data_IF_224996898522
#
_entry.id   IF_224996898522
#
_cell.length_a   1.000
_cell.length_b   1.000
_cell.length_c   1.000
_cell.angle_alpha   90.00
_cell.angle_beta   90.00
_cell.angle_gamma   90.00
#
_symmetry.space_group_name_H-M   'P 1'
#
loop_
_entity.id
_entity.type
_entity.pdbx_description
1 polymer ?
#
# COMPACT_ATOMS: atom_id res chain seq x y z
N UNK A 1 -3.57 58.65 -37.45
CA UNK A 1 -4.82 58.36 -38.21
C UNK A 1 -4.66 57.78 -38.95
N UNK A 2 -4.37 56.29 -38.68
CA UNK A 2 -4.64 54.92 -39.35
C UNK A 2 -5.32 53.66 -38.90
N UNK A 3 -6.34 53.77 -39.47
CA UNK A 3 -7.30 52.58 -39.32
C UNK A 3 -7.27 51.25 -39.20
N UNK A 4 -7.58 50.09 -38.54
CA UNK A 4 -7.24 48.90 -39.05
C UNK A 4 -8.17 48.28 -39.89
N UNK A 5 -7.11 47.38 -40.72
CA UNK A 5 -9.20 46.61 -41.47
C UNK A 5 -9.45 45.70 -40.90
N UNK A 6 -10.77 45.72 -40.98
CA UNK A 6 -11.87 44.78 -40.85
C UNK A 6 -11.41 43.32 -40.48
N UNK A 7 -12.19 42.79 -39.33
CA UNK A 7 -11.91 41.41 -39.34
C UNK A 7 -12.96 40.16 -39.99
N UNK A 8 -12.45 39.04 -40.53
CA UNK A 8 -13.26 38.21 -41.40
C UNK A 8 -14.48 38.05 -40.71
N UNK A 9 -15.94 37.83 -41.87
CA UNK A 9 -17.23 36.95 -41.08
C UNK A 9 -17.12 35.48 -40.90
N UNK A 10 -17.50 35.42 -40.31
CA UNK A 10 -17.67 33.94 -39.68
C UNK A 10 -18.56 32.86 -41.21
N UNK A 11 -17.71 31.73 -41.37
CA UNK A 11 -18.25 30.85 -42.36
C UNK A 11 -19.49 30.27 -41.76
N UNK A 12 -20.15 30.11 -42.39
CA UNK A 12 -22.01 29.03 -42.12
C UNK A 12 -21.60 27.50 -41.83
N UNK A 13 -21.89 26.81 -40.63
CA UNK A 13 -21.87 25.62 -40.59
C UNK A 13 -21.98 24.48 -41.58
N UNK A 14 -20.89 23.56 -41.97
CA UNK A 14 -21.01 22.42 -42.68
C UNK A 14 -22.11 21.56 -41.55
N UNK A 15 -23.40 21.24 -42.20
CA UNK A 15 -23.61 19.84 -42.11
C UNK A 15 -23.30 18.64 -40.85
N UNK A 16 -24.00 18.21 -40.22
CA UNK A 16 -24.01 16.95 -39.37
C UNK A 16 -24.01 15.68 -40.22
N UNK A 17 -23.10 14.88 -40.09
CA UNK A 17 -22.80 14.07 -40.46
C UNK A 17 -23.48 12.64 -39.32
N UNK A 18 -24.31 12.06 -39.76
CA UNK A 18 -24.40 11.46 -37.93
C UNK A 18 -23.49 10.35 -38.22
N UNK A 19 -23.17 10.33 -37.12
CA UNK A 19 -21.87 9.23 -36.76
C UNK A 19 -23.18 7.83 -36.47
N UNK A 20 -22.66 6.65 -37.01
CA UNK A 20 -23.14 5.83 -36.62
C UNK A 20 -22.54 5.13 -35.61
N UNK A 21 -23.44 5.21 -34.71
CA UNK A 21 -23.08 4.18 -33.26
C UNK A 21 -23.08 3.06 -33.68
N UNK A 22 -21.91 2.63 -34.20
CA UNK A 22 -21.41 0.93 -33.89
C UNK A 22 -21.69 0.85 -31.99
N UNK A 23 -23.09 0.44 -31.85
CA UNK A 23 -23.55 -0.23 -30.37
C UNK A 23 -22.72 -1.10 -30.65
N UNK A 24 -21.72 -1.75 -30.01
CA UNK A 24 -21.25 -3.03 -29.90
C UNK A 24 -22.52 -3.63 -29.15
N UNK A 25 -23.25 -4.63 -29.86
CA UNK A 25 -24.08 -5.45 -28.73
C UNK A 25 -23.61 -6.41 -28.02
N UNK A 26 -23.74 -5.79 -27.13
CA UNK A 26 -23.27 -6.71 -25.57
C UNK A 26 -23.69 -8.23 -25.83
N UNK A 27 -23.29 -8.78 -25.98
CA UNK A 27 -24.02 -10.54 -26.14
C UNK A 27 -24.60 -10.51 -24.11
N UNK A 28 -25.74 -10.78 -24.42
CA UNK A 28 -27.21 -10.95 -23.34
C UNK A 28 -26.38 -12.16 -22.74
N UNK A 29 -25.90 -13.16 -23.02
CA UNK A 29 -25.26 -14.12 -22.23
C UNK A 29 -24.18 -13.58 -21.20
N UNK A 30 -23.15 -13.14 -21.96
CA UNK A 30 -22.03 -12.62 -20.61
C UNK A 30 -22.79 -11.41 -19.28
N UNK A 31 -23.57 -11.03 -18.91
CA UNK A 31 -25.02 -10.49 -18.19
C UNK A 31 -25.01 -11.40 -17.09
N UNK A 32 -26.00 -12.63 -17.71
CA UNK A 32 -25.73 -13.50 -16.57
C UNK A 32 -25.24 -13.96 -16.03
N UNK A 33 -23.99 -14.61 -16.60
CA UNK A 33 -22.96 -15.37 -15.45
C UNK A 33 -21.93 -14.92 -14.61
N UNK A 34 -22.34 -13.24 -14.78
CA UNK A 34 -21.43 -12.29 -14.16
C UNK A 34 -22.17 -12.16 -12.44
N UNK A 35 -23.30 -11.53 -12.89
CA UNK A 35 -24.65 -11.42 -11.91
C UNK A 35 -25.02 -12.85 -10.93
N UNK A 36 -24.95 -13.88 -11.63
CA UNK A 36 -25.08 -15.35 -11.19
C UNK A 36 -23.67 -15.56 -10.03
N UNK A 37 -22.74 -15.19 -10.79
CA UNK A 37 -21.69 -15.75 -9.78
C UNK A 37 -21.30 -14.60 -8.46
N UNK A 38 -21.56 -13.01 -8.53
CA UNK A 38 -21.74 -11.78 -7.85
C UNK A 38 -22.37 -12.53 -6.71
N UNK A 39 -23.85 -12.79 -7.26
CA UNK A 39 -24.63 -13.32 -6.10
C UNK A 39 -24.30 -14.28 -5.12
N UNK A 40 -23.99 -15.82 -5.94
CA UNK A 40 -23.36 -16.53 -5.17
C UNK A 40 -22.53 -16.37 -4.15
N UNK A 41 -21.38 -15.63 -4.43
CA UNK A 41 -20.07 -15.32 -3.42
C UNK A 41 -21.01 -14.23 -2.30
N UNK A 42 -22.04 -13.22 -2.91
CA UNK A 42 -22.90 -12.51 -1.71
C UNK A 42 -22.92 -13.86 -0.46
N UNK A 43 -23.93 -14.19 -1.11
CA UNK A 43 -24.75 -15.39 -0.07
C UNK A 43 -23.89 -16.12 0.70
N UNK A 44 -22.52 -16.64 -0.09
CA UNK A 44 -21.38 -17.11 0.37
C UNK A 44 -20.84 -16.21 2.24
N UNK A 45 -20.48 -15.30 1.64
CA UNK A 45 -20.17 -14.00 2.93
C UNK A 45 -21.37 -14.24 3.90
N UNK A 46 -22.64 -13.89 3.86
CA UNK A 46 -23.81 -13.94 4.38
C UNK A 46 -23.98 -15.12 5.12
N UNK A 47 -24.17 -16.17 4.87
CA UNK A 47 -24.01 -17.31 5.30
C UNK A 47 -22.60 -17.52 6.65
N UNK A 48 -21.41 -17.47 6.42
CA UNK A 48 -20.29 -16.94 6.81
C UNK A 48 -20.48 -16.23 8.35
N UNK A 49 -21.14 -14.77 7.92
CA UNK A 49 -21.26 -14.17 8.60
C UNK A 49 -21.33 -13.61 10.58
N UNK A 50 -21.94 -14.59 10.60
CA UNK A 50 -22.21 -15.15 12.37
C UNK A 50 -20.86 -15.56 12.57
N UNK A 51 -20.50 -16.60 12.18
CA UNK A 51 -19.01 -17.16 12.59
C UNK A 51 -17.97 -15.68 12.21
N UNK A 52 -17.73 -15.18 11.52
CA UNK A 52 -16.92 -13.95 11.38
C UNK A 52 -16.86 -12.89 12.12
N UNK A 53 -18.13 -12.51 12.50
CA UNK A 53 -18.39 -11.65 13.76
C UNK A 53 -17.91 -12.19 15.03
N UNK A 54 -17.51 -13.23 14.99
CA UNK A 54 -17.22 -13.71 16.39
C UNK A 54 -15.17 -13.59 16.79
N UNK A 55 -14.79 -13.45 15.28
CA UNK A 55 -13.86 -13.61 15.15
C UNK A 55 -12.94 -12.24 15.02
N UNK A 56 -13.80 -11.08 14.25
CA UNK A 56 -13.18 -9.65 14.22
C UNK A 56 -14.38 -8.65 14.11
N UNK A 57 -14.03 -7.63 14.62
CA UNK A 57 -15.07 -6.20 14.50
C UNK A 57 -15.38 -6.13 13.28
N UNK A 58 -14.87 -6.09 12.35
CA UNK A 58 -14.83 -5.39 10.72
C UNK A 58 -14.95 -6.18 9.96
N UNK A 59 -15.78 -6.57 9.09
CA UNK A 59 -16.43 -7.22 8.41
C UNK A 59 -16.30 -6.59 6.63
N UNK A 60 -15.50 -6.53 6.10
CA UNK A 60 -15.86 -6.15 4.52
C UNK A 60 -15.93 -6.91 3.13
N UNK A 61 -16.72 -6.79 2.22
CA UNK A 61 -16.88 -7.50 1.17
C UNK A 61 -15.88 -6.72 0.03
N UNK A 62 -14.73 -7.62 -0.15
CA UNK A 62 -13.72 -7.07 -1.13
C UNK A 62 -13.78 -7.31 -2.24
N UNK A 63 -14.27 -8.30 -2.66
CA UNK A 63 -15.21 -9.01 -4.19
C UNK A 63 -14.97 -10.75 -4.16
N UNK A 64 -14.89 -11.23 -4.92
CA UNK A 64 -14.87 -12.27 -5.67
C UNK A 64 -13.51 -13.23 -4.96
N UNK A 65 -13.79 -14.91 -5.04
CA UNK A 65 -12.85 -15.50 -4.96
C UNK A 65 -11.15 -14.82 -5.02
N UNK A 66 -10.21 -15.07 -4.21
CA UNK A 66 -9.10 -14.63 -4.16
C UNK A 66 -9.07 -12.83 -3.61
N UNK A 67 -9.64 -12.38 -4.32
CA UNK A 67 -10.02 -10.73 -4.05
C UNK A 67 -9.38 -10.56 -1.85
N UNK A 68 -9.45 -11.17 -1.11
CA UNK A 68 -9.45 -10.65 0.00
C UNK A 68 -7.97 -11.38 0.10
N UNK A 69 -7.39 -12.17 -0.58
CA UNK A 69 -5.68 -12.26 -0.13
C UNK A 69 -4.84 -10.88 -1.14
N UNK A 70 -5.40 -10.49 -2.02
CA UNK A 70 -5.43 -9.52 -3.03
C UNK A 70 -5.41 -8.14 -1.94
N UNK A 71 -6.39 -8.16 -1.06
CA UNK A 71 -6.66 -7.17 0.01
C UNK A 71 -5.39 -7.13 0.75
N UNK A 72 -5.36 -8.20 1.46
CA UNK A 72 -3.95 -8.54 2.44
C UNK A 72 -2.99 -8.40 1.94
N UNK A 73 -2.40 -8.16 0.71
CA UNK A 73 -1.27 -7.81 0.36
C UNK A 73 -0.94 -6.63 -0.01
N UNK A 74 -2.03 -5.98 -0.65
CA UNK A 74 -1.83 -4.26 -0.49
C UNK A 74 -1.90 -3.86 1.11
N UNK A 75 -2.22 -4.40 2.00
CA UNK A 75 -2.39 -4.06 3.64
C UNK A 75 -1.01 -4.30 3.61
N UNK A 76 0.09 -5.30 3.67
CA UNK A 76 1.10 -5.77 4.09
C UNK A 76 2.14 -4.54 3.78
N UNK A 77 2.02 -4.67 1.96
CA UNK A 77 2.68 -3.13 1.34
C UNK A 77 3.02 -2.28 1.84
N UNK A 78 1.48 -1.39 2.05
CA UNK A 78 1.57 0.05 2.62
C UNK A 78 1.90 0.01 4.05
N UNK A 79 1.44 -0.83 4.98
CA UNK A 79 2.37 -0.98 5.97
C UNK A 79 3.45 -1.14 6.30
N UNK A 80 4.19 -2.01 5.49
CA UNK A 80 5.49 -2.31 5.89
C UNK A 80 6.36 -1.01 5.07
N UNK A 81 6.09 -0.52 3.69
CA UNK A 81 7.04 0.63 3.29
C UNK A 81 6.84 1.51 4.21
N UNK A 82 5.53 1.98 5.07
CA UNK A 82 5.66 2.99 5.69
C UNK A 82 6.29 2.64 7.04
N UNK A 83 6.56 1.90 7.38
CA UNK A 83 7.52 1.22 8.38
C UNK A 83 8.93 1.12 7.83
N UNK A 84 9.49 0.99 6.82
CA UNK A 84 10.54 1.32 6.01
C UNK A 84 10.82 2.99 6.48
N UNK A 85 10.05 3.11 5.59
CA UNK A 85 9.97 4.96 5.96
C UNK A 85 10.25 6.13 6.76
N UNK A 86 9.73 4.83 8.10
CA UNK A 86 9.53 5.99 9.33
C UNK A 86 11.19 5.08 9.47
N UNK A 87 11.47 4.13 9.88
CA UNK A 87 12.98 3.74 10.32
C UNK A 87 13.76 4.90 8.86
N UNK A 88 13.95 4.85 8.07
CA UNK A 88 14.87 5.60 7.49
C UNK A 88 14.28 7.34 8.00
N UNK A 89 13.54 7.89 8.44
CA UNK A 89 13.27 9.00 9.09
C UNK A 89 13.98 8.79 10.21
N UNK A 90 13.95 8.50 10.67
CA UNK A 90 14.58 8.20 12.32
C UNK A 90 16.03 8.12 12.34
N UNK A 91 16.71 7.04 11.34
CA UNK A 91 18.11 7.14 11.02
C UNK A 91 18.51 9.03 10.44
N UNK A 92 17.79 9.36 9.66
CA UNK A 92 18.01 10.59 9.32
C UNK A 92 18.18 11.94 10.52
N UNK A 93 17.16 11.72 11.39
CA UNK A 93 17.10 12.61 12.17
C UNK A 93 18.55 12.61 13.13
N UNK A 94 18.62 11.42 13.60
CA UNK A 94 19.86 10.70 14.43
C UNK A 94 21.22 11.02 13.78
N UNK A 95 21.21 10.73 12.47
CA UNK A 95 22.17 11.58 11.99
C UNK A 95 22.72 12.60 11.78
N UNK A 96 21.57 13.40 11.89
CA UNK A 96 21.80 15.26 12.03
C UNK A 96 21.49 15.86 13.45
N UNK A 97 21.65 14.81 14.07
CA UNK A 97 21.85 15.41 15.33
C UNK A 97 20.02 15.47 16.08
N UNK A 98 19.32 15.25 16.05
CA UNK A 98 18.00 15.95 16.08
C UNK A 98 16.93 14.94 16.79
N UNK A 99 16.90 15.40 17.98
CA UNK A 99 15.83 14.48 18.61
C UNK A 99 14.94 13.57 17.89
N UNK A 100 14.36 12.47 18.07
CA UNK A 100 13.67 11.73 17.11
C UNK A 100 12.05 11.70 17.46
N UNK A 101 12.06 11.90 19.30
CA UNK A 101 10.71 12.07 19.68
C UNK A 101 10.09 13.28 19.09
N UNK A 102 10.80 14.65 18.96
CA UNK A 102 10.21 15.42 18.79
C UNK A 102 10.16 15.28 17.14
N UNK A 103 11.13 15.02 16.14
CA UNK A 103 11.08 14.79 14.76
C UNK A 103 9.46 13.93 14.35
N UNK A 104 9.15 12.93 15.53
CA UNK A 104 8.23 12.25 15.28
C UNK A 104 6.57 13.11 15.57
N UNK A 105 6.86 13.66 17.09
CA UNK A 105 5.65 14.85 17.06
C UNK A 105 5.04 15.36 16.09
N UNK A 106 6.56 16.00 15.33
CA UNK A 106 6.54 17.22 14.12
C UNK A 106 5.57 16.13 12.81
N UNK A 107 6.21 15.01 12.45
CA UNK A 107 5.67 14.56 11.57
C UNK A 107 3.90 14.28 11.77
N UNK A 108 3.72 14.03 12.91
CA UNK A 108 2.37 13.02 13.18
C UNK A 108 0.83 14.09 13.00
N UNK A 109 1.73 15.72 13.53
CA UNK A 109 0.72 16.78 13.02
C UNK A 109 0.26 16.63 11.38
N UNK A 110 1.80 16.47 10.68
CA UNK A 110 1.65 16.71 9.06
C UNK A 110 0.99 15.73 8.04
N UNK A 111 1.26 16.18 7.15
CA UNK A 111 0.83 14.59 5.78
C UNK A 111 1.64 13.33 6.20
N UNK A 112 2.61 13.52 6.95
CA UNK A 112 3.09 12.43 6.74
C UNK A 112 2.90 11.23 8.09
N UNK A 113 1.77 12.08 9.01
CA UNK A 113 1.11 11.22 9.89
C UNK A 113 0.43 9.82 9.59
N UNK A 114 0.59 9.08 9.77
CA UNK A 114 0.14 7.59 9.53
C UNK A 114 -0.31 6.82 11.33
N UNK A 115 -1.13 5.72 10.82
CA UNK A 115 -1.14 4.72 11.73
C UNK A 115 0.01 4.29 12.18
N UNK A 116 0.81 4.07 11.41
CA UNK A 116 2.02 3.01 11.28
C UNK A 116 3.29 4.00 12.25
N UNK A 117 3.15 4.80 12.13
CA UNK A 117 4.32 6.49 12.19
C UNK A 117 3.73 6.25 13.91
N UNK A 118 2.62 6.62 14.13
CA UNK A 118 2.37 6.59 15.97
C UNK A 118 2.67 5.38 16.31
N UNK A 119 2.52 4.27 15.97
CA UNK A 119 2.99 2.29 16.76
C UNK A 119 4.02 2.62 16.43
N UNK A 120 5.36 2.63 15.56
CA UNK A 120 6.33 2.49 15.25
C UNK A 120 7.61 3.32 15.78
N UNK A 121 6.87 4.52 15.40
CA UNK A 121 7.73 6.12 15.96
C UNK A 121 8.23 5.91 17.06
N UNK A 122 7.52 5.86 18.19
CA UNK A 122 7.71 5.72 19.30
C UNK A 122 8.93 4.23 19.84
N UNK A 123 8.07 3.71 19.57
CA UNK A 123 9.29 2.11 19.59
C UNK A 123 10.67 2.25 18.99
N UNK A 124 11.15 2.69 18.13
CA UNK A 124 12.21 3.30 17.39
C UNK A 124 12.75 4.28 18.13
N UNK A 125 12.20 5.41 18.63
CA UNK A 125 12.85 6.28 19.34
C UNK A 125 12.81 6.07 20.94
N UNK A 126 12.05 5.30 21.40
CA UNK A 126 12.59 5.05 22.90
C UNK A 126 13.39 3.24 22.49
N UNK A 127 14.11 3.23 21.57
CA UNK A 127 14.55 1.12 21.06
C UNK A 127 14.00 0.49 21.56
N UNK A 128 13.10 0.31 22.08
CA UNK A 128 11.82 -0.95 22.00
C UNK A 128 11.61 -1.96 20.89
N UNK A 129 12.38 -2.69 20.83
CA UNK A 129 11.96 -3.60 19.45
C UNK A 129 11.32 -4.65 19.87
N UNK A 130 10.76 -5.21 21.21
CA UNK A 130 9.63 -5.96 21.41
C UNK A 130 8.61 -6.36 20.12
N UNK A 131 8.34 -7.30 20.14
CA UNK A 131 7.53 -7.70 18.96
C UNK A 131 5.79 -7.55 19.47
N UNK A 132 5.52 -6.47 18.27
CA UNK A 132 3.84 -6.91 18.41
C UNK A 132 3.69 -7.76 17.32
N UNK A 133 4.11 -7.54 16.27
CA UNK A 133 4.13 -8.69 14.76
C UNK A 133 5.78 -8.70 15.22
N UNK A 134 5.81 -10.06 14.67
CA UNK A 134 7.11 -10.62 14.55
C UNK A 134 7.84 -10.53 12.69
N UNK A 135 8.91 -9.80 13.12
CA UNK A 135 9.27 -9.42 11.54
C UNK A 135 9.17 -10.62 10.74
N UNK A 136 10.16 -11.35 11.06
CA UNK A 136 9.52 -12.67 10.08
C UNK A 136 8.12 -13.25 9.47
N UNK A 137 7.26 -12.23 10.02
CA UNK A 137 5.36 -12.82 9.11
C UNK A 137 5.81 -11.99 8.25
N UNK A 138 6.35 -10.41 8.21
CA UNK A 138 6.54 -9.84 7.34
C UNK A 138 7.59 -9.90 6.09
N UNK A 139 8.51 -10.90 6.54
CA UNK A 139 9.18 -11.28 5.63
C UNK A 139 8.63 -12.28 4.65
N UNK A 140 7.83 -12.88 5.40
CA UNK A 140 6.97 -14.15 4.67
C UNK A 140 6.11 -13.48 3.66
N UNK A 141 5.09 -12.83 4.21
CA UNK A 141 4.20 -11.99 3.46
C UNK A 141 4.46 -11.27 2.01
N UNK A 142 5.88 -10.73 2.52
CA UNK A 142 6.69 -10.30 1.34
C UNK A 142 7.30 -10.93 0.30
N UNK A 143 7.51 -12.44 0.62
CA UNK A 143 7.76 -13.07 -0.28
C UNK A 143 6.56 -13.90 -1.23
N UNK A 144 5.21 -13.93 -0.53
CA UNK A 144 4.21 -14.02 -1.51
C UNK A 144 4.01 -12.61 -2.36
N UNK A 145 4.06 -11.30 -1.21
CA UNK A 145 3.36 -10.41 -2.15
C UNK A 145 4.65 -10.71 -3.32
N UNK A 146 5.66 -10.56 -3.81
CA UNK A 146 7.00 -10.70 -4.69
C UNK A 146 6.78 -11.68 -5.66
N UNK A 147 5.99 -12.79 -5.40
CA UNK A 147 5.89 -14.02 -6.11
C UNK A 147 4.31 -13.23 -7.06
N UNK A 148 3.41 -12.85 -6.48
CA UNK A 148 2.22 -12.36 -6.59
C UNK A 148 2.56 -11.14 -8.01
N UNK A 149 3.58 -10.07 -7.51
CA UNK A 149 4.07 -9.38 -8.87
C UNK A 149 4.61 -9.57 -9.74
N UNK A 150 5.75 -10.65 -9.29
CA UNK A 150 6.04 -11.68 -10.79
C UNK A 150 5.21 -12.55 -12.06
N UNK A 151 3.92 -13.24 -11.17
CA UNK A 151 3.06 -13.68 -12.03
C UNK A 151 2.13 -12.60 -12.60
N UNK A 152 2.08 -11.51 -12.25
CA UNK A 152 1.32 -10.23 -12.61
C UNK A 152 1.98 -9.55 -13.64
N UNK A 153 3.56 -9.44 -13.84
CA UNK A 153 4.36 -8.75 -14.70
C UNK A 153 4.26 -7.68 -13.79
N UNK A 154 4.45 -7.11 -12.62
CA UNK A 154 4.42 -5.80 -12.25
C UNK A 154 5.60 -5.78 -11.81
N UNK A 155 6.69 -4.24 -11.67
CA UNK A 155 7.35 -4.38 -11.59
C UNK A 155 7.13 -3.27 -9.94
N UNK A 156 7.59 -3.60 -8.94
CA UNK A 156 6.97 -3.37 -7.40
C UNK A 156 8.75 -2.80 -6.74
N UNK A 157 9.10 -1.63 -7.04
CA UNK A 157 10.30 -1.06 -6.72
C UNK A 157 10.83 -0.97 -5.05
N UNK A 158 9.45 -0.27 -4.53
CA UNK A 158 9.73 0.01 -3.10
C UNK A 158 9.81 -1.47 -2.35
N UNK A 159 8.53 -2.68 -2.43
CA UNK A 159 8.71 -3.95 -2.24
C UNK A 159 10.00 -4.65 -2.09
N UNK A 160 10.74 -4.32 -3.44
CA UNK A 160 11.93 -5.02 -3.42
C UNK A 160 13.01 -4.61 -3.07
N UNK A 161 13.16 -3.38 -2.57
CA UNK A 161 13.96 -3.08 -1.49
C UNK A 161 13.37 -3.24 -0.30
N UNK A 162 12.10 -3.47 0.18
CA UNK A 162 11.49 -3.47 1.63
C UNK A 162 11.94 -4.97 2.07
N UNK A 163 11.59 -5.76 0.74
CA UNK A 163 12.10 -7.00 1.25
C UNK A 163 13.31 -7.43 1.31
N UNK A 164 14.05 -7.11 0.59
CA UNK A 164 16.05 -7.16 1.12
C UNK A 164 15.93 -6.91 2.51
N UNK A 165 15.77 -5.91 2.71
CA UNK A 165 15.68 -5.50 4.18
C UNK A 165 15.29 -5.82 5.24
N UNK A 166 14.30 -6.79 5.15
CA UNK A 166 13.43 -7.73 5.63
C UNK A 166 14.43 -9.30 5.66
N UNK A 167 15.01 -9.36 4.76
CA UNK A 167 15.58 -10.96 4.45
C UNK A 167 17.18 -10.36 5.37
N UNK A 168 17.54 -9.48 5.64
CA UNK A 168 18.60 -8.32 6.10
C UNK A 168 18.52 -8.42 7.90
N UNK A 169 17.24 -8.22 8.16
CA UNK A 169 16.46 -7.93 9.38
C UNK A 169 16.84 -9.60 9.89
N UNK A 170 16.49 -10.57 9.30
CA UNK A 170 15.98 -11.70 9.72
C UNK A 170 17.75 -12.57 9.37
N UNK A 171 18.15 -12.06 8.92
CA UNK A 171 19.64 -12.64 8.54
C UNK A 171 20.80 -12.42 9.67
N UNK A 172 20.38 -11.16 10.32
CA UNK A 172 20.89 -10.69 11.26
C UNK A 172 20.49 -11.26 12.93
N UNK A 173 19.40 -12.24 12.93
CA UNK A 173 19.11 -12.81 13.80
C UNK A 173 17.81 -12.10 14.74
N UNK A 174 17.18 -10.90 14.05
CA UNK A 174 15.84 -9.98 14.65
C UNK A 174 14.73 -10.45 14.21
N UNK A 175 14.65 -11.75 13.51
CA UNK A 175 12.97 -12.42 12.76
C UNK A 175 12.48 -12.48 14.13
N UNK A 176 12.74 -12.41 15.12
CA UNK A 176 11.47 -12.47 16.64
C UNK A 176 10.88 -10.85 16.82
N UNK A 177 11.91 -10.05 16.41
CA UNK A 177 11.45 -8.77 16.92
C UNK A 177 10.78 -8.13 16.05
N UNK A 178 9.97 -6.85 16.69
CA UNK A 178 9.08 -5.88 15.77
C UNK A 178 10.16 -5.76 14.22
N UNK A 179 9.14 -5.28 13.40
CA UNK A 179 9.77 -4.92 12.01
C UNK A 179 10.05 -3.23 12.45
N UNK A 180 9.55 -3.00 13.41
CA UNK A 180 10.15 -1.68 13.92
C UNK A 180 11.48 -1.39 14.35
N UNK A 181 12.33 -3.03 13.99
CA UNK A 181 14.00 -3.44 14.23
C UNK A 181 14.43 -3.17 12.86
N UNK A 182 13.60 -2.84 11.12
CA UNK A 182 14.32 -1.99 10.32
C UNK A 182 15.17 -1.37 11.03
N UNK A 183 15.10 -0.12 11.29
CA UNK A 183 16.15 0.67 11.88
C UNK A 183 17.60 0.22 12.03
N UNK A 184 17.44 -0.80 13.17
CA UNK A 184 18.90 -1.72 13.48
C UNK A 184 19.28 -1.74 11.83
N UNK A 185 18.64 -2.14 11.13
CA UNK A 185 19.26 -2.92 9.60
C UNK A 185 20.09 -2.15 9.00
N UNK A 186 19.28 -0.42 9.03
CA UNK A 186 19.60 0.75 8.48
C UNK A 186 21.04 1.16 9.25
N UNK A 187 20.91 1.30 10.68
CA UNK A 187 22.44 1.66 11.71
C UNK A 187 23.37 0.54 11.24
N UNK A 188 23.50 -0.27 11.12
CA UNK A 188 24.61 -1.92 10.35
C UNK A 188 25.27 -1.51 9.49
N UNK A 189 23.83 -1.27 8.61
CA UNK A 189 24.28 -0.76 7.10
C UNK A 189 25.17 0.65 7.12
N UNK A 190 25.23 1.25 7.39
CA UNK A 190 26.08 2.40 7.78
C UNK A 190 27.00 2.47 8.93
N UNK A 191 27.60 1.68 9.61
CA UNK A 191 28.41 1.62 10.35
C UNK A 191 27.82 1.87 11.59
N UNK A 192 27.12 2.60 12.29
CA UNK A 192 26.07 3.09 12.94
C UNK A 192 26.02 1.91 14.16
N UNK A 193 26.03 2.40 16.02
CA UNK A 193 25.71 1.74 16.69
C UNK A 193 24.21 1.23 16.77
N UNK A 194 23.67 0.05 16.77
CA UNK A 194 22.45 -0.23 17.02
C UNK A 194 21.85 -0.61 18.76
N UNK A 195 23.18 -0.23 19.29
CA UNK A 195 22.90 -0.34 21.04
C UNK A 195 21.41 0.35 21.38
#
# INVERSE_FOLDING_TARGET
MVRAPPSPTPEPALGSRPQRRVAHRLDERQWHDGLGKRLRVVGRLERARPLLEKLGTTITYIGDHGAGQVAKACNQIVQVVNIEGIAEAMLFARANGVDCSTVLRALQAGFAGSKMLDLMGPKMAGRDFAAGIEARLHQKDYGLILEMAHEAGLAMPAVAIVAQQLNALVGQGWGKQDTSALLKVLEAANGRSSD
#
